data_IF_963709020227
#
_entry.id   IF_963709020227
#
_cell.length_a   1.000
_cell.length_b   1.000
_cell.length_c   1.000
_cell.angle_alpha   90.00
_cell.angle_beta   90.00
_cell.angle_gamma   90.00
#
_symmetry.space_group_name_H-M   'P 1'
#
loop_
_entity.id
_entity.type
_entity.pdbx_description
1 polymer ?
#
# COMPACT_ATOMS: atom_id res chain seq x y z
N UNK A 1 8.77 15.97 -6.53
CA UNK A 1 9.41 14.45 -6.12
C UNK A 1 9.21 14.50 -4.61
N UNK A 2 9.62 15.27 -3.61
CA UNK A 2 9.82 15.45 -2.27
C UNK A 2 8.58 15.83 -1.91
N UNK A 3 7.80 16.33 -2.47
CA UNK A 3 6.33 16.23 -0.95
C UNK A 3 5.64 14.79 -1.37
N UNK A 4 5.42 14.57 -2.25
CA UNK A 4 5.37 13.01 -2.76
C UNK A 4 5.74 12.16 -1.79
N UNK A 5 6.91 12.27 -1.58
CA UNK A 5 7.63 11.04 -0.57
C UNK A 5 7.57 11.17 0.71
N UNK A 6 7.38 12.75 1.46
CA UNK A 6 7.03 12.90 2.79
C UNK A 6 5.61 12.61 2.94
N UNK A 7 4.71 12.87 2.05
CA UNK A 7 3.09 12.33 2.53
C UNK A 7 3.05 10.76 2.12
N UNK A 8 3.87 9.96 1.15
CA UNK A 8 3.42 8.50 1.97
C UNK A 8 3.98 8.33 2.85
N UNK A 9 5.37 8.70 3.72
CA UNK A 9 5.84 8.44 4.62
C UNK A 9 5.27 8.65 5.97
N UNK A 10 4.10 9.61 5.82
CA UNK A 10 3.24 9.90 6.73
C UNK A 10 2.13 9.45 6.47
N UNK A 11 1.59 8.58 5.56
CA UNK A 11 0.54 7.46 5.61
C UNK A 11 0.79 6.10 6.56
N UNK A 12 2.32 6.23 5.94
CA UNK A 12 2.31 4.79 7.03
C UNK A 12 2.85 4.64 8.21
N UNK A 13 2.98 6.00 8.73
CA UNK A 13 2.98 6.52 10.00
C UNK A 13 1.71 6.74 10.95
N UNK A 14 0.73 6.95 10.53
CA UNK A 14 -0.32 7.87 11.27
C UNK A 14 -0.75 6.62 11.91
N UNK A 15 -0.59 6.55 13.44
CA UNK A 15 -1.55 6.26 14.38
C UNK A 15 -3.17 6.86 14.13
N UNK A 16 -4.38 6.38 14.47
CA UNK A 16 -5.99 7.18 14.13
C UNK A 16 -5.69 8.62 15.12
N UNK A 17 -6.09 9.74 14.52
CA UNK A 17 -6.64 10.53 14.85
C UNK A 17 -7.92 10.42 15.35
N UNK A 18 -8.19 10.90 16.83
CA UNK A 18 -9.50 10.56 17.35
C UNK A 18 -9.45 12.33 17.02
N UNK A 19 -11.53 11.96 16.65
CA UNK A 19 -12.20 13.63 17.09
C UNK A 19 -13.18 12.64 17.44
N UNK A 20 -13.85 12.60 18.14
CA UNK A 20 -15.23 12.84 18.79
C UNK A 20 -16.42 12.34 18.51
N UNK A 21 -16.53 10.82 18.95
CA UNK A 21 -17.33 9.77 19.25
C UNK A 21 -17.13 8.37 20.71
N UNK A 22 -17.01 8.79 21.66
CA UNK A 22 -17.53 7.40 22.68
C UNK A 22 -16.57 7.33 22.94
N UNK A 23 -15.05 8.01 23.71
CA UNK A 23 -14.15 7.42 24.69
C UNK A 23 -14.43 6.22 25.89
N UNK A 24 -15.48 6.35 26.47
CA UNK A 24 -16.00 5.40 27.64
C UNK A 24 -16.68 4.11 27.47
N UNK A 25 -16.44 3.67 26.40
CA UNK A 25 -16.69 1.94 26.53
C UNK A 25 -15.27 1.00 25.98
N UNK A 26 -14.03 1.71 25.63
CA UNK A 26 -12.81 1.23 25.44
C UNK A 26 -12.11 0.42 26.76
N UNK A 27 -12.27 0.69 27.80
CA UNK A 27 -11.41 0.24 28.80
C UNK A 27 -11.94 -1.26 29.60
N UNK A 28 -13.09 -1.78 28.65
CA UNK A 28 -13.71 -3.47 29.74
C UNK A 28 -13.92 -3.87 29.03
N UNK A 29 -13.48 -4.96 28.23
CA UNK A 29 -13.18 -6.16 27.85
C UNK A 29 -12.74 -7.14 27.70
N UNK A 30 -13.10 -8.47 27.54
CA UNK A 30 -12.30 -9.38 28.33
C UNK A 30 -10.61 -10.15 28.48
N UNK A 31 -10.52 -10.46 29.17
CA UNK A 31 -9.04 -11.60 29.33
C UNK A 31 -9.16 -12.52 28.65
N UNK A 32 -9.34 -13.08 27.78
CA UNK A 32 -9.34 -14.62 27.38
C UNK A 32 -7.93 -15.16 26.91
N UNK A 33 -7.68 -16.70 28.19
CA UNK A 33 -6.38 -17.29 28.49
C UNK A 33 -6.80 -17.60 27.22
N UNK A 34 -5.79 -17.79 26.55
CA UNK A 34 -5.19 -18.57 25.48
C UNK A 34 -4.67 -20.10 25.94
N UNK A 35 -5.49 -20.79 25.95
CA UNK A 35 -5.54 -22.26 26.35
C UNK A 35 -5.08 -22.86 24.91
N UNK A 36 -3.37 -23.44 25.80
CA UNK A 36 -2.73 -24.18 24.84
C UNK A 36 -3.08 -25.57 24.28
N UNK A 37 -3.82 -25.63 23.61
CA UNK A 37 -3.74 -27.16 22.34
C UNK A 37 -4.61 -26.68 21.45
N UNK A 38 -4.48 -26.27 20.37
CA UNK A 38 -5.48 -26.30 18.90
C UNK A 38 -4.63 -26.56 17.90
N UNK A 39 -4.47 -27.91 17.23
CA UNK A 39 -3.53 -28.75 16.25
C UNK A 39 -3.25 -27.80 15.44
N UNK A 40 -1.43 -27.92 15.11
CA UNK A 40 -1.15 -27.11 13.53
C UNK A 40 -1.37 -28.09 12.45
N UNK A 41 -2.41 -27.95 11.72
CA UNK A 41 -2.41 -27.64 10.37
C UNK A 41 -2.14 -26.74 9.79
N UNK A 42 -0.55 -26.32 9.14
CA UNK A 42 -0.37 -25.41 8.38
C UNK A 42 -0.72 -23.52 8.40
N UNK A 43 -0.58 -23.71 9.48
CA UNK A 43 -1.02 -21.95 9.92
C UNK A 43 -0.40 -21.03 9.46
N UNK A 44 -1.23 -20.35 8.20
CA UNK A 44 -0.75 -19.38 7.82
C UNK A 44 -0.30 -17.92 8.88
N UNK A 45 0.67 -17.82 9.59
CA UNK A 45 0.99 -16.85 10.67
C UNK A 45 1.54 -15.68 9.73
N UNK A 46 1.25 -14.99 8.91
CA UNK A 46 1.03 -13.93 8.31
C UNK A 46 0.92 -12.65 8.99
N UNK A 47 2.19 -12.58 9.34
CA UNK A 47 2.35 -11.45 10.15
C UNK A 47 1.99 -10.09 9.70
N UNK A 48 1.51 -9.41 10.29
CA UNK A 48 1.17 -7.92 9.88
C UNK A 48 2.29 -7.06 9.40
N UNK A 49 3.29 -7.52 10.11
CA UNK A 49 4.22 -6.47 10.01
C UNK A 49 5.16 -7.16 8.47
N UNK A 50 4.16 -7.75 7.68
CA UNK A 50 5.10 -8.35 6.60
C UNK A 50 4.19 -7.94 5.71
N UNK A 51 4.68 -6.94 4.79
CA UNK A 51 4.04 -6.51 3.20
C UNK A 51 4.46 -6.53 1.71
N UNK A 52 3.38 -7.00 1.26
CA UNK A 52 3.89 -6.96 -0.19
C UNK A 52 3.35 -5.61 -1.06
N UNK A 53 4.43 -4.90 -1.58
CA UNK A 53 3.52 -4.01 -3.11
C UNK A 53 3.69 -4.53 -4.25
N UNK A 54 2.15 -4.36 -4.41
CA UNK A 54 1.59 -5.17 -5.53
C UNK A 54 1.97 -4.17 -7.28
N UNK A 55 2.83 -4.71 -8.28
CA UNK A 55 2.90 -3.49 -9.37
C UNK A 55 1.71 -3.15 -9.21
N UNK A 56 1.86 -1.21 -9.72
CA UNK A 56 0.89 -0.57 -9.77
C UNK A 56 0.49 -0.60 -10.97
N UNK A 57 -1.33 -0.57 -11.04
CA UNK A 57 -1.82 -0.50 -12.47
C UNK A 57 -1.66 0.80 -13.31
N UNK A 58 -1.38 0.82 -14.50
CA UNK A 58 -1.51 2.09 -15.35
C UNK A 58 -2.90 1.85 -16.00
N UNK A 59 -3.06 2.80 -15.68
CA UNK A 59 -5.03 3.40 -16.33
C UNK A 59 -4.95 4.52 -16.94
N UNK A 60 -3.58 4.90 -17.39
CA UNK A 60 -3.47 6.08 -18.06
C UNK A 60 -4.03 5.67 -19.44
N UNK A 61 -4.12 6.76 -20.43
CA UNK A 61 -4.85 6.28 -21.96
C UNK A 61 -3.45 6.17 -22.97
N UNK A 62 -2.28 6.71 -22.39
CA UNK A 62 -1.32 6.21 -23.20
C UNK A 62 -0.43 4.87 -22.33
N UNK A 63 -0.37 3.85 -22.73
CA UNK A 63 0.52 2.66 -22.53
C UNK A 63 2.15 2.69 -22.11
N UNK A 64 2.69 3.89 -23.32
CA UNK A 64 3.52 4.14 -23.07
C UNK A 64 4.21 4.89 -21.53
N UNK A 65 3.17 5.28 -20.75
CA UNK A 65 3.18 5.80 -19.04
C UNK A 65 3.51 4.33 -18.28
N UNK A 66 3.43 3.32 -18.98
CA UNK A 66 4.11 2.28 -17.73
C UNK A 66 5.12 2.28 -17.11
N UNK A 67 5.84 2.79 -17.33
CA UNK A 67 7.64 3.29 -16.62
C UNK A 67 7.31 4.12 -15.63
N UNK A 68 6.16 5.05 -15.16
CA UNK A 68 5.70 5.63 -14.47
C UNK A 68 5.26 4.35 -13.31
N UNK A 69 4.16 3.58 -13.36
CA UNK A 69 3.60 2.60 -12.84
C UNK A 69 4.51 1.92 -11.95
N UNK A 70 5.59 1.10 -12.41
CA UNK A 70 6.85 0.06 -12.40
C UNK A 70 7.78 1.54 -11.50
N UNK A 71 8.25 2.98 -11.86
CA UNK A 71 8.82 3.60 -11.18
C UNK A 71 7.86 4.04 -9.81
N UNK A 72 6.84 3.61 -9.74
CA UNK A 72 6.27 4.43 -8.34
C UNK A 72 6.04 3.09 -7.51
N UNK A 73 6.41 1.78 -7.91
CA UNK A 73 6.02 0.74 -7.31
C UNK A 73 7.57 0.51 -6.69
N UNK A 74 8.48 0.76 -7.74
CA UNK A 74 10.02 0.87 -6.80
C UNK A 74 9.80 2.09 -6.11
N UNK A 75 9.95 2.81 -6.43
CA UNK A 75 10.25 3.75 -4.94
C UNK A 75 9.24 4.05 -3.49
N UNK A 76 7.43 3.21 -3.42
CA UNK A 76 7.31 2.99 -2.63
C UNK A 76 8.20 1.33 -2.11
N UNK A 77 8.35 0.08 -2.86
CA UNK A 77 9.46 -0.39 -2.04
C UNK A 77 10.18 -0.18 -1.40
N UNK A 78 11.74 1.02 -2.04
CA UNK A 78 12.60 1.63 -1.31
C UNK A 78 11.79 2.08 -0.25
N UNK A 79 10.90 2.99 -0.46
CA UNK A 79 10.53 4.46 1.00
C UNK A 79 10.10 3.52 2.18
N UNK A 80 8.86 1.91 2.08
CA UNK A 80 8.73 1.10 2.86
C UNK A 80 9.78 0.39 3.64
N UNK A 81 10.84 0.07 2.73
CA UNK A 81 12.00 -0.76 2.85
C UNK A 81 13.10 -0.27 4.50
N UNK A 82 12.64 1.26 4.78
CA UNK A 82 13.61 2.02 5.65
C UNK A 82 12.80 1.79 6.70
N UNK A 83 11.74 1.96 6.93
CA UNK A 83 10.97 1.18 8.55
C UNK A 83 11.25 -0.05 8.87
N UNK A 84 12.50 -0.19 10.15
CA UNK A 84 13.13 -0.73 10.54
C UNK A 84 12.07 -2.60 11.08
N UNK A 85 10.78 -1.91 11.67
CA UNK A 85 9.85 -2.94 11.91
C UNK A 85 9.07 -3.53 10.76
N UNK A 86 8.97 -3.16 9.42
CA UNK A 86 8.37 -3.51 8.45
C UNK A 86 9.09 -4.37 7.84
N UNK A 87 8.59 -6.06 7.14
CA UNK A 87 9.34 -6.50 6.45
C UNK A 87 8.83 -5.93 5.04
N UNK A 88 9.51 -5.90 3.95
CA UNK A 88 8.99 -5.65 2.29
C UNK A 88 9.14 -6.36 1.63
N UNK A 89 8.14 -7.11 0.86
CA UNK A 89 9.13 -7.96 -0.18
C UNK A 89 9.30 -7.65 -1.48
N UNK A 90 10.36 -7.78 -1.78
CA UNK A 90 11.46 -7.88 -2.74
C UNK A 90 10.51 -7.66 -4.29
N UNK A 91 11.07 -6.77 -5.08
CA UNK A 91 10.63 -6.13 -6.12
C UNK A 91 10.67 -7.16 -6.86
N UNK A 92 11.29 -8.27 -7.19
CA UNK A 92 11.61 -8.92 -8.48
C UNK A 92 10.66 -10.42 -7.67
N UNK A 93 10.01 -10.59 -6.35
CA UNK A 93 8.97 -11.36 -6.31
C UNK A 93 7.91 -11.08 -6.50
N UNK A 94 7.63 -9.47 -6.51
CA UNK A 94 6.40 -9.16 -6.39
C UNK A 94 5.76 -8.46 -8.09
N UNK A 95 7.24 -8.71 -9.13
CA UNK A 95 6.90 -8.38 -10.12
C UNK A 95 6.35 -9.35 -11.00
N UNK A 96 6.46 -10.33 -10.81
CA UNK A 96 5.60 -11.53 -11.25
C UNK A 96 4.32 -11.41 -11.17
N UNK A 97 3.69 -10.50 -10.19
CA UNK A 97 2.29 -10.63 -10.11
C UNK A 97 1.62 -9.33 -10.97
N UNK A 98 2.39 -8.98 -12.02
CA UNK A 98 2.07 -8.12 -12.85
C UNK A 98 0.81 -8.54 -13.94
N UNK A 99 -0.10 -7.75 -13.81
CA UNK A 99 -1.38 -8.29 -15.05
C UNK A 99 -1.82 -9.88 -14.45
N UNK A 100 -1.65 -10.28 -13.52
CA UNK A 100 -2.10 -11.42 -12.33
C UNK A 100 -3.51 -11.86 -13.02
N UNK A 101 -4.11 -12.77 -13.12
CA UNK A 101 -5.86 -12.95 -12.30
C UNK A 101 -5.71 -13.65 -10.97
N UNK A 102 -4.66 -13.98 -10.84
CA UNK A 102 -4.80 -14.37 -8.98
C UNK A 102 -5.25 -13.38 -8.34
N UNK A 103 -6.18 -13.98 -6.92
CA UNK A 103 -6.33 -12.85 -6.19
C UNK A 103 -5.75 -12.51 -4.99
N UNK A 104 -6.33 -11.48 -4.28
CA UNK A 104 -5.42 -10.62 -3.30
C UNK A 104 -4.92 -11.79 -2.38
N UNK A 105 -5.78 -12.71 -1.75
CA UNK A 105 -5.35 -13.59 -0.82
C UNK A 105 -4.87 -14.78 -1.28
N UNK A 106 -4.66 -15.27 -2.65
CA UNK A 106 -3.64 -16.49 -2.92
C UNK A 106 -2.54 -15.75 -3.52
N UNK A 107 -1.96 -14.33 -3.84
CA UNK A 107 -1.18 -13.59 -3.69
C UNK A 107 0.16 -13.54 -2.27
N UNK A 108 -1.33 -13.20 -1.44
CA UNK A 108 -0.56 -13.17 0.14
C UNK A 108 -0.50 -14.38 0.41
N UNK A 109 -0.72 -15.34 0.67
CA UNK A 109 -0.77 -16.95 0.97
C UNK A 109 0.87 -17.47 0.03
N UNK A 110 1.16 -16.96 -1.23
CA UNK A 110 2.09 -17.21 -2.29
C UNK A 110 3.75 -16.70 -1.30
N UNK A 111 3.42 -15.30 -0.69
CA UNK A 111 4.09 -14.20 -0.86
C UNK A 111 4.81 -13.84 1.05
N UNK A 112 3.44 -14.86 1.72
CA UNK A 112 3.64 -14.89 3.25
C UNK A 112 3.50 -13.84 4.09
N UNK A 113 2.62 -12.96 3.70
CA UNK A 113 2.23 -11.50 4.04
C UNK A 113 1.28 -11.75 4.54
N UNK A 114 1.09 -10.52 5.68
CA UNK A 114 -0.14 -10.34 6.50
C UNK A 114 -0.78 -9.11 5.85
N UNK A 115 -0.03 -7.82 4.83
CA UNK A 115 -0.74 -7.09 4.37
C UNK A 115 -0.40 -6.69 2.80
N UNK A 116 -1.56 -6.43 2.10
CA UNK A 116 -0.70 -6.60 0.80
C UNK A 116 -1.58 -4.53 0.20
N UNK A 117 -0.47 -4.17 -0.58
CA UNK A 117 -0.73 -2.51 -0.46
C UNK A 117 -1.11 -3.06 -1.89
N UNK A 118 -1.82 -2.42 -2.71
CA UNK A 118 -1.88 -1.69 -4.21
C UNK A 118 -2.61 -0.65 -4.36
N UNK A 119 -2.05 -0.40 -5.95
CA UNK A 119 -2.06 1.00 -6.37
C UNK A 119 -2.17 1.25 -7.73
N UNK A 120 -3.21 2.14 -8.23
CA UNK A 120 -2.95 2.42 -9.58
C UNK A 120 -2.40 4.33 -9.95
N UNK A 121 -2.16 4.40 -11.39
CA UNK A 121 -1.59 5.81 -11.74
C UNK A 121 -2.35 5.52 -12.58
N UNK A 122 -2.99 7.23 -12.86
CA UNK A 122 -3.52 7.46 -14.24
C UNK A 122 -2.62 9.14 -14.18
N UNK A 123 -2.19 9.14 -15.08
CA UNK A 123 -1.91 10.38 -16.12
C UNK A 123 -2.23 10.60 -17.45
N UNK A 124 -2.89 12.19 -17.31
CA UNK A 124 -3.92 12.68 -18.08
C UNK A 124 -3.72 13.84 -18.28
N UNK A 125 -3.60 14.28 -19.41
CA UNK A 125 -3.20 15.58 -19.72
C UNK A 125 -2.14 16.45 -18.73
N UNK A 126 -2.46 17.51 -18.11
CA UNK A 126 -1.64 17.76 -16.81
C UNK A 126 -1.71 17.70 -15.52
N UNK A 127 -2.75 16.14 -15.23
CA UNK A 127 -3.13 16.08 -14.06
C UNK A 127 -2.40 14.16 -13.58
N UNK A 128 -2.17 14.21 -12.85
CA UNK A 128 -1.08 12.78 -12.32
C UNK A 128 -2.60 12.28 -11.16
N UNK A 129 -2.92 11.45 -11.33
CA UNK A 129 -3.94 10.64 -10.32
C UNK A 129 -3.24 9.20 -9.64
N UNK A 130 -3.36 9.11 -8.47
CA UNK A 130 -2.62 8.26 -7.93
C UNK A 130 -3.40 7.60 -6.93
N UNK A 131 -3.59 6.53 -6.83
CA UNK A 131 -4.95 5.81 -5.88
C UNK A 131 -3.92 4.49 -5.36
N UNK A 132 -3.92 4.46 -4.20
CA UNK A 132 -3.58 3.10 -3.19
C UNK A 132 -4.25 2.83 -2.19
N UNK A 133 -4.32 1.39 -1.97
CA UNK A 133 -5.00 0.62 -0.87
C UNK A 133 -4.18 -0.07 0.05
N UNK A 134 -4.13 -0.25 1.31
CA UNK A 134 -3.71 -1.06 1.90
C UNK A 134 -4.96 -1.80 1.92
N UNK A 135 -4.73 -3.76 1.96
CA UNK A 135 -5.54 -4.66 2.21
C UNK A 135 -4.92 -5.71 3.99
N UNK A 136 -5.51 -5.79 4.58
CA UNK A 136 -5.41 -6.70 5.75
C UNK A 136 -5.92 -8.51 5.27
N UNK A 137 -4.80 -9.14 4.88
CA UNK A 137 -5.28 -10.40 4.68
C UNK A 137 -6.02 -11.23 5.22
N UNK A 138 -6.13 -11.03 6.81
CA UNK A 138 -6.63 -11.87 7.58
C UNK A 138 -7.71 -11.57 8.13
N UNK A 139 -8.32 -10.26 7.97
CA UNK A 139 -10.25 -9.64 7.65
C UNK A 139 -10.40 -9.62 5.74
N UNK A 140 -9.46 -9.95 5.11
CA UNK A 140 -10.08 -9.50 3.62
C UNK A 140 -10.76 -7.85 3.52
N UNK A 141 -10.21 -7.20 4.91
CA UNK A 141 -10.45 -5.79 4.69
C UNK A 141 -9.61 -4.73 4.28
N UNK A 142 -10.46 -3.82 3.55
CA UNK A 142 -9.89 -2.86 3.12
C UNK A 142 -9.55 -2.01 4.16
N UNK A 143 -8.08 -2.06 4.92
CA UNK A 143 -7.72 -1.25 6.27
C UNK A 143 -7.90 0.31 5.63
N UNK A 144 -7.33 0.64 4.53
CA UNK A 144 -7.11 2.02 4.15
C UNK A 144 -7.39 2.35 2.52
N UNK A 145 -8.21 3.12 2.05
CA UNK A 145 -7.83 4.19 0.80
C UNK A 145 -7.52 5.29 0.68
N UNK A 146 -6.38 5.71 -0.43
CA UNK A 146 -6.59 7.36 -0.63
C UNK A 146 -6.19 7.56 -2.22
N UNK A 147 -6.68 8.10 -2.59
CA UNK A 147 -6.91 9.44 -4.11
C UNK A 147 -5.95 10.41 -3.85
N UNK A 148 -4.37 10.56 -3.85
CA UNK A 148 -3.94 12.07 -4.25
C UNK A 148 -4.19 12.23 -6.01
N UNK A 149 -4.17 14.00 -6.28
CA UNK A 149 -4.23 13.94 -7.09
C UNK A 149 -3.81 15.24 -7.58
N UNK A 150 -2.01 15.14 -8.05
CA UNK A 150 -0.94 15.76 -8.32
C UNK A 150 -1.12 16.72 -10.00
N UNK A 151 -1.38 17.97 -9.62
CA UNK A 151 -1.16 19.01 -10.96
C UNK A 151 -0.40 19.21 -11.38
N UNK A 152 0.69 18.80 -12.39
CA UNK A 152 1.81 19.23 -12.83
C UNK A 152 1.58 20.37 -13.19
N UNK A 153 2.26 21.49 -12.71
CA UNK A 153 2.74 23.15 -12.95
C UNK A 153 3.69 22.86 -13.59
N UNK A 154 3.09 22.86 -15.60
CA UNK A 154 3.76 22.78 -16.53
C UNK A 154 4.50 24.66 -16.63
N UNK A 155 6.01 24.54 -16.70
CA UNK A 155 6.77 25.66 -16.46
C UNK A 155 6.80 26.57 -17.95
N UNK A 156 5.56 27.03 -17.47
CA UNK A 156 5.10 28.96 -18.21
C UNK A 156 6.65 29.37 -17.69
N UNK A 157 7.75 29.08 -18.22
CA UNK A 157 8.83 30.31 -18.62
C UNK A 157 9.08 30.35 -19.59
N UNK A 158 7.99 31.24 -20.37
CA UNK A 158 8.55 32.18 -21.59
C UNK A 158 8.34 33.52 -21.36
N UNK A 159 9.38 34.02 -22.27
CA UNK A 159 9.26 35.58 -22.47
C UNK A 159 9.95 35.90 -20.92
N UNK A 160 11.59 36.93 -20.96
CA UNK A 160 12.02 38.25 -21.74
C UNK A 160 13.50 37.65 -22.27
N UNK A 161 13.88 37.97 -23.27
CA UNK A 161 14.71 39.45 -23.92
C UNK A 161 14.74 38.61 -25.49
#
# INVERSE_FOLDING_TARGET
>A
MVKAKRMILKAALLKPVEEGLGIKRWLRGPKQKHDATKERIGEFSASRDRVAILPFVNISPDPKDEYFADGMTEELISTLSKIHRLKVISRTSIMRYKQTAKSVEEIAKELNVGSILEGSVRKAANELRITVKLIDVQNDEHVWSRTTRERSRTYSRSRKR
#
